data_IF_111350750097
#
_entry.id   IF_111350750097
#
_cell.length_a   1.000
_cell.length_b   1.000
_cell.length_c   1.000
_cell.angle_alpha   90.00
_cell.angle_beta   90.00
_cell.angle_gamma   90.00
#
_symmetry.space_group_name_H-M   'P 1'
#
loop_
_entity.id
_entity.type
_entity.pdbx_description
1 polymer ?
#
# COMPACT_ATOMS: atom_id res chain seq x y z
N UNK A 1 -15.43 23.64 3.27
CA UNK A 1 -14.97 24.61 1.81
C UNK A 1 -16.65 25.64 1.35
N UNK A 2 -17.44 25.24 1.36
CA UNK A 2 -18.79 25.72 0.60
C UNK A 2 -19.20 27.08 1.30
N UNK A 3 -18.65 26.98 3.01
CA UNK A 3 -18.85 27.85 3.98
C UNK A 3 -17.67 28.84 3.75
N UNK A 4 -16.91 28.97 3.33
CA UNK A 4 -15.20 29.94 3.36
C UNK A 4 -15.30 30.47 1.61
N UNK A 5 -16.15 30.20 1.01
CA UNK A 5 -16.00 30.16 -0.50
C UNK A 5 -17.54 31.33 -0.09
N UNK A 6 -18.59 31.00 0.16
CA UNK A 6 -19.48 32.19 0.33
C UNK A 6 -19.35 33.61 1.39
N UNK A 7 -18.38 33.63 2.19
CA UNK A 7 -17.76 34.27 3.39
C UNK A 7 -16.49 35.03 2.27
N UNK A 8 -16.15 34.65 1.72
CA UNK A 8 -15.39 35.24 0.81
C UNK A 8 -15.93 36.14 -0.38
N UNK A 9 -16.50 35.86 -0.78
CA UNK A 9 -17.68 36.24 -1.58
C UNK A 9 -18.65 37.78 -1.33
N UNK A 10 -18.93 37.62 0.45
CA UNK A 10 -19.49 38.41 1.03
C UNK A 10 -18.76 39.56 1.31
N UNK A 11 -17.49 39.10 2.01
CA UNK A 11 -16.70 40.09 2.31
C UNK A 11 -15.69 40.97 1.16
N UNK A 12 -15.58 40.31 -0.53
CA UNK A 12 -14.85 40.86 -1.29
C UNK A 12 -15.97 41.84 -2.06
N UNK A 13 -17.12 41.79 -1.39
CA UNK A 13 -18.59 42.81 -2.49
C UNK A 13 -18.41 43.61 -1.63
N UNK A 14 -18.23 44.71 -0.38
CA UNK A 14 -18.60 45.62 -0.18
C UNK A 14 -17.74 46.60 0.18
N UNK A 15 -17.17 47.10 -0.71
CA UNK A 15 -16.52 48.45 -1.01
C UNK A 15 -16.92 49.02 -1.82
N UNK A 16 -18.15 49.83 -2.18
CA UNK A 16 -18.79 50.63 -3.18
C UNK A 16 -18.02 52.13 -3.56
N UNK A 17 -18.08 52.50 -4.39
CA UNK A 17 -17.68 54.07 -5.13
C UNK A 17 -16.80 55.02 -4.33
N UNK A 18 -15.67 55.16 -5.00
CA UNK A 18 -15.50 56.72 -5.26
C UNK A 18 -13.73 56.79 -5.23
N UNK A 19 -13.01 56.63 -6.41
CA UNK A 19 -12.49 57.54 -7.07
C UNK A 19 -11.61 56.86 -8.75
N UNK A 20 -11.56 57.32 -9.28
CA UNK A 20 -10.93 57.54 -10.46
C UNK A 20 -9.67 57.70 -10.90
N UNK A 21 -9.34 56.35 -10.41
CA UNK A 21 -7.51 56.42 -11.16
C UNK A 21 -7.75 54.66 -11.65
N UNK A 22 -6.99 54.76 -12.19
CA UNK A 22 -6.37 53.32 -13.00
C UNK A 22 -5.66 52.90 -12.16
N UNK A 23 -6.16 52.15 -11.19
CA UNK A 23 -6.00 50.97 -10.19
C UNK A 23 -5.31 49.60 -11.31
N UNK A 24 -4.01 49.35 -11.13
CA UNK A 24 -3.76 48.28 -11.69
C UNK A 24 -4.72 46.99 -10.85
N UNK A 25 -5.03 46.30 -11.24
CA UNK A 25 -5.96 45.03 -11.32
C UNK A 25 -5.19 43.74 -10.24
N UNK A 26 -4.41 44.74 -9.42
CA UNK A 26 -3.67 43.87 -8.50
C UNK A 26 -4.59 43.35 -7.02
N UNK A 27 -4.40 42.16 -6.90
CA UNK A 27 -5.40 41.73 -5.52
C UNK A 27 -5.18 42.26 -4.18
N UNK A 28 -5.98 42.99 -3.69
CA UNK A 28 -5.43 43.69 -2.22
C UNK A 28 -5.03 42.32 -0.99
N UNK A 29 -4.14 42.96 -0.44
CA UNK A 29 -3.21 42.71 0.66
C UNK A 29 -3.59 41.76 1.34
N UNK A 30 -5.10 42.07 1.74
CA UNK A 30 -5.76 41.57 2.51
C UNK A 30 -6.56 39.87 1.97
N UNK A 31 -6.64 40.31 0.56
CA UNK A 31 -6.98 39.16 0.09
C UNK A 31 -6.29 37.82 -0.09
N UNK A 32 -4.97 38.36 -0.58
CA UNK A 32 -3.51 37.84 -0.83
C UNK A 32 -3.24 36.69 0.74
N UNK A 33 -3.39 37.39 1.86
CA UNK A 33 -3.12 36.70 3.01
C UNK A 33 -4.45 35.74 3.40
N UNK A 34 -5.71 36.10 3.07
CA UNK A 34 -6.94 35.30 3.29
C UNK A 34 -6.47 34.07 1.95
N UNK A 35 -6.36 33.95 0.85
CA UNK A 35 -6.20 32.80 -0.18
C UNK A 35 -4.74 32.27 0.04
N UNK A 36 -3.33 32.42 1.22
CA UNK A 36 -2.81 31.69 1.71
C UNK A 36 -3.09 30.74 2.85
N UNK A 37 -4.40 31.26 3.66
CA UNK A 37 -4.69 30.50 4.61
C UNK A 37 -5.67 29.25 4.07
N UNK A 38 -6.04 29.14 3.26
CA UNK A 38 -7.04 27.92 2.63
C UNK A 38 -6.06 27.02 2.05
N UNK A 39 -6.45 25.80 2.79
CA UNK A 39 -5.57 24.60 2.07
C UNK A 39 -5.95 23.73 1.29
N UNK A 40 -5.58 24.48 0.17
CA UNK A 40 -6.08 24.13 -1.20
C UNK A 40 -4.56 24.80 -2.29
N UNK A 41 -4.75 24.32 -3.58
CA UNK A 41 -3.99 25.17 -4.14
C UNK A 41 -5.28 26.15 -4.88
N UNK A 42 -4.58 27.14 -4.71
CA UNK A 42 -5.22 28.38 -5.82
C UNK A 42 -4.51 29.05 -6.84
N UNK A 43 -5.43 29.26 -8.00
CA UNK A 43 -5.09 29.83 -8.97
C UNK A 43 -6.04 31.52 -9.01
N UNK A 44 -5.17 32.56 -9.55
CA UNK A 44 -6.47 33.62 -9.99
C UNK A 44 -6.24 34.22 -11.62
N UNK A 45 -7.58 34.58 -12.03
CA UNK A 45 -7.51 34.69 -13.74
C UNK A 45 -8.05 36.04 -13.50
N UNK A 46 -7.19 36.22 -14.53
CA UNK A 46 -8.14 37.40 -14.92
C UNK A 46 -8.87 37.63 -16.09
N UNK A 47 -9.32 39.20 -16.87
CA UNK A 47 -10.58 39.31 -18.15
C UNK A 47 -9.95 38.35 -19.04
N UNK A 48 -8.26 38.03 -19.28
CA UNK A 48 -7.98 37.59 -20.77
C UNK A 48 -7.78 36.41 -20.39
N UNK A 49 -7.91 35.48 -19.58
CA UNK A 49 -7.49 34.13 -19.11
C UNK A 49 -6.24 34.05 -18.72
N UNK A 50 -5.56 35.04 -18.48
CA UNK A 50 -4.00 35.02 -17.86
C UNK A 50 -4.03 34.45 -16.33
N UNK A 51 -2.46 34.33 -16.03
CA UNK A 51 -2.73 33.12 -14.37
C UNK A 51 -2.03 34.56 -14.26
N UNK A 52 -2.96 35.44 -13.34
CA UNK A 52 -2.23 36.42 -12.32
C UNK A 52 -1.02 35.77 -11.07
N UNK A 53 -1.94 34.62 -10.56
CA UNK A 53 -1.22 34.53 -9.47
C UNK A 53 -1.97 32.28 -9.52
N UNK A 54 -0.56 31.81 -8.74
CA UNK A 54 -0.68 30.26 -8.76
C UNK A 54 0.14 30.16 -7.13
N UNK A 55 -0.94 29.12 -6.78
CA UNK A 55 0.29 28.55 -5.58
C UNK A 55 0.89 27.62 -6.67
N UNK A 56 2.19 27.06 -5.65
CA UNK A 56 3.38 25.81 -6.32
C UNK A 56 2.58 24.89 -6.48
N UNK A 57 1.55 24.23 -5.60
CA UNK A 57 0.97 23.03 -5.98
C UNK A 57 0.19 23.03 -7.26
N UNK A 58 -0.34 23.99 -7.66
CA UNK A 58 -1.14 24.37 -9.08
C UNK A 58 -0.33 23.35 -9.99
N UNK A 59 0.91 24.53 -10.04
CA UNK A 59 1.59 23.53 -10.99
C UNK A 59 2.29 22.07 -10.95
N UNK A 60 2.52 21.35 -9.42
CA UNK A 60 2.46 20.37 -8.91
C UNK A 60 1.53 19.22 -9.50
N UNK A 61 0.57 19.82 -9.36
CA UNK A 61 -0.67 18.95 -9.85
C UNK A 61 -1.44 19.25 -11.46
N UNK A 62 -0.26 19.86 -12.64
CA UNK A 62 -0.54 19.94 -13.48
C UNK A 62 -1.89 20.17 -13.91
N UNK A 63 -2.60 21.35 -13.42
CA UNK A 63 -2.93 22.68 -13.73
C UNK A 63 -2.72 23.46 -14.94
N UNK A 64 -1.31 24.23 -14.19
CA UNK A 64 -0.80 25.39 -14.44
C UNK A 64 0.43 25.31 -14.87
N UNK A 65 0.76 25.67 -15.82
CA UNK A 65 2.16 25.06 -17.05
C UNK A 65 2.37 26.52 -17.92
N UNK A 66 3.60 27.04 -17.77
CA UNK A 66 4.22 28.09 -18.20
C UNK A 66 3.50 29.45 -17.93
N UNK A 67 2.93 29.73 -16.56
CA UNK A 67 1.75 30.89 -16.62
C UNK A 67 0.25 30.94 -17.04
N UNK A 68 0.00 29.36 -17.82
CA UNK A 68 -1.39 29.21 -18.34
C UNK A 68 -1.89 27.96 -17.89
N UNK A 69 -3.34 28.19 -18.03
CA UNK A 69 -3.78 26.80 -17.24
C UNK A 69 -4.19 26.24 -18.53
N UNK A 70 -3.54 24.63 -18.22
CA UNK A 70 -3.23 23.21 -19.15
C UNK A 70 -5.03 22.81 -19.48
N UNK A 71 -5.89 23.04 -18.52
CA UNK A 71 -6.81 22.21 -18.89
C UNK A 71 -7.85 23.03 -19.57
N UNK A 72 -8.42 22.47 -20.38
CA UNK A 72 -9.26 23.23 -21.33
C UNK A 72 -10.66 23.75 -20.33
N UNK A 73 -11.44 22.08 -19.73
CA UNK A 73 -12.22 21.85 -19.18
C UNK A 73 -12.65 23.10 -18.22
N UNK A 74 -11.30 23.74 -17.29
CA UNK A 74 -11.26 24.73 -16.60
C UNK A 74 -11.43 26.08 -17.03
N UNK A 75 -10.56 26.45 -18.31
CA UNK A 75 -11.61 27.46 -18.65
C UNK A 75 -12.80 27.58 -19.60
N UNK A 76 -13.30 26.59 -19.84
CA UNK A 76 -14.45 26.44 -20.26
C UNK A 76 -15.89 26.79 -18.87
N UNK A 77 -14.92 26.24 -17.71
CA UNK A 77 -15.96 26.56 -16.54
C UNK A 77 -15.58 28.14 -16.18
N UNK A 78 -14.24 28.90 -16.31
CA UNK A 78 -14.03 30.05 -16.17
C UNK A 78 -15.00 30.98 -17.24
N UNK A 79 -14.98 30.82 -18.01
CA UNK A 79 -15.68 31.70 -18.78
C UNK A 79 -17.48 31.69 -18.71
N UNK A 80 -17.79 30.30 -18.54
CA UNK A 80 -18.59 29.96 -17.97
C UNK A 80 -19.49 31.10 -16.58
N UNK A 81 -18.56 31.30 -15.56
CA UNK A 81 -18.42 31.57 -14.38
C UNK A 81 -18.68 33.29 -14.46
N UNK A 82 -17.97 33.65 -15.70
CA UNK A 82 -17.78 35.17 -15.98
C UNK A 82 -19.44 35.54 -16.90
N UNK A 83 -19.65 34.51 -17.17
CA UNK A 83 -21.13 34.70 -17.82
C UNK A 83 -21.92 34.89 -16.88
N UNK A 84 -22.34 33.88 -16.65
CA UNK A 84 -23.38 33.67 -15.16
C UNK A 84 -23.56 34.09 -13.79
N UNK A 85 -21.89 34.34 -13.56
CA UNK A 85 -21.64 34.68 -11.75
C UNK A 85 -21.75 33.18 -11.46
N UNK A 86 -21.94 33.64 -10.03
CA UNK A 86 -21.87 32.04 -8.75
C UNK A 86 -20.73 31.87 -9.06
N UNK A 87 -20.72 30.21 -8.78
CA UNK A 87 -19.79 29.26 -8.42
C UNK A 87 -20.25 27.84 -9.30
N UNK A 88 -18.84 27.52 -9.58
CA UNK A 88 -19.15 25.68 -10.45
C UNK A 88 -18.41 25.34 -9.78
N UNK A 89 -18.01 23.83 -9.71
CA UNK A 89 -17.39 22.59 -9.22
C UNK A 89 -17.88 21.96 -10.35
N UNK A 90 -15.96 21.15 -10.58
CA UNK A 90 -15.88 20.16 -11.88
C UNK A 90 -14.96 18.96 -10.86
N UNK A 91 -15.17 17.90 -11.43
CA UNK A 91 -13.86 16.81 -10.75
C UNK A 91 -13.06 16.34 -12.49
N UNK A 92 -11.84 16.79 -11.86
CA UNK A 92 -10.76 15.96 -13.22
C UNK A 92 -9.86 15.36 -12.69
N UNK A 93 -8.89 14.23 -13.83
CA UNK A 93 -8.15 13.87 -13.24
C UNK A 93 -7.01 14.53 -14.12
N UNK A 94 -5.86 14.93 -13.57
CA UNK A 94 -4.40 15.47 -13.86
C UNK A 94 -3.23 14.32 -13.73
N UNK A 95 -2.23 14.87 -14.46
CA UNK A 95 -1.10 14.11 -14.42
C UNK A 95 0.57 15.13 -13.84
N UNK A 96 0.89 14.32 -12.70
CA UNK A 96 2.01 15.16 -11.97
C UNK A 96 2.89 15.58 -13.50
N UNK A 97 3.21 16.70 -14.00
CA UNK A 97 4.21 16.70 -14.88
C UNK A 97 6.16 16.24 -14.07
N UNK A 98 6.57 15.57 -15.38
CA UNK A 98 7.65 14.69 -15.00
C UNK A 98 8.78 15.50 -14.26
N UNK A 99 9.01 16.69 -14.06
CA UNK A 99 9.56 17.88 -13.28
C UNK A 99 9.36 17.80 -11.58
N UNK A 100 8.50 17.73 -11.52
CA UNK A 100 7.86 17.56 -10.03
C UNK A 100 7.67 15.87 -9.67
N UNK A 101 8.22 15.32 -10.41
CA UNK A 101 7.94 13.77 -10.47
C UNK A 101 8.95 13.14 -9.07
N UNK A 102 8.53 12.94 -8.07
CA UNK A 102 9.85 12.53 -7.05
C UNK A 102 9.63 11.07 -7.18
N UNK A 103 11.55 11.05 -7.49
CA UNK A 103 12.27 9.47 -7.75
C UNK A 103 11.55 8.41 -6.41
N UNK A 104 10.92 7.97 -6.42
CA UNK A 104 10.40 7.12 -5.40
C UNK A 104 11.23 5.62 -5.46
N UNK A 105 12.56 5.97 -5.91
CA UNK A 105 13.58 5.40 -5.43
C UNK A 105 14.14 5.12 -3.93
N UNK A 106 13.02 5.02 -3.26
CA UNK A 106 13.91 4.67 -1.72
C UNK A 106 13.67 3.29 -1.49
N UNK A 107 14.77 2.46 -1.45
CA UNK A 107 14.65 1.23 -0.97
C UNK A 107 14.21 -0.08 -1.99
N UNK A 108 14.82 -0.19 -3.01
CA UNK A 108 15.22 -1.39 -3.34
C UNK A 108 16.87 -1.47 -3.34
N UNK A 109 17.38 -1.78 -2.44
CA UNK A 109 19.04 -1.82 -1.81
C UNK A 109 19.54 -3.30 -2.72
N UNK A 110 19.88 -2.73 -3.90
CA UNK A 110 20.76 -3.61 -4.60
C UNK A 110 22.50 -2.96 -4.08
N UNK A 111 22.74 -4.33 -3.43
CA UNK A 111 24.17 -4.24 -2.76
C UNK A 111 24.82 -4.69 -4.47
N UNK A 112 25.43 -4.07 -4.76
CA UNK A 112 26.16 -4.06 -6.01
C UNK A 112 27.81 -4.34 -4.88
N UNK A 113 27.97 -5.13 -4.60
CA UNK A 113 29.71 -5.74 -4.22
C UNK A 113 29.80 -7.58 -4.34
N UNK A 114 30.21 -7.92 -5.65
CA UNK A 114 30.64 -8.60 -5.21
C UNK A 114 31.74 -9.21 -6.82
N UNK A 115 32.64 -8.33 -6.74
CA UNK A 115 33.89 -8.33 -7.77
C UNK A 115 34.79 -9.89 -7.63
N UNK A 116 33.87 -10.67 -8.68
CA UNK A 116 35.08 -11.86 -9.01
C UNK A 116 35.53 -11.74 -10.23
N UNK A 117 36.65 -11.59 -10.39
CA UNK A 117 37.45 -11.97 -11.91
C UNK A 117 37.75 -13.39 -12.51
N UNK A 118 37.70 -14.00 -12.67
CA UNK A 118 37.88 -14.99 -13.71
C UNK A 118 37.65 -15.99 -14.76
N UNK A 119 37.50 -15.40 -16.06
CA UNK A 119 37.60 -16.63 -16.95
C UNK A 119 36.84 -16.19 -18.26
N UNK A 120 37.58 -15.49 -19.40
CA UNK A 120 37.71 -16.12 -21.00
C UNK A 120 36.55 -16.07 -21.58
N UNK A 121 36.83 -15.34 -22.67
CA UNK A 121 37.10 -15.44 -24.40
C UNK A 121 35.50 -15.41 -25.21
N UNK A 122 35.47 -14.58 -25.75
CA UNK A 122 35.23 -14.23 -26.99
C UNK A 122 33.58 -13.98 -27.73
N UNK A 123 32.81 -13.07 -28.41
CA UNK A 123 33.79 -12.49 -29.34
C UNK A 123 33.29 -11.27 -29.50
N UNK A 124 33.37 -10.32 -29.94
CA UNK A 124 32.97 -8.74 -30.50
C UNK A 124 31.97 -8.46 -31.48
N UNK A 125 30.30 -8.23 -31.22
CA UNK A 125 30.08 -7.08 -32.23
C UNK A 125 29.28 -6.14 -31.58
N UNK A 126 29.73 -4.99 -31.89
CA UNK A 126 28.94 -3.69 -32.23
C UNK A 126 27.98 -3.34 -30.89
N UNK A 127 28.44 -2.44 -30.24
CA UNK A 127 27.21 -1.14 -29.47
C UNK A 127 27.32 -0.49 -29.93
N UNK A 128 26.30 0.30 -30.40
CA UNK A 128 26.20 1.53 -30.68
C UNK A 128 26.08 2.29 -29.85
N UNK A 129 27.19 3.43 -29.92
CA UNK A 129 27.80 4.88 -28.96
C UNK A 129 26.71 5.57 -29.48
N UNK A 130 26.36 6.51 -28.03
CA UNK A 130 25.64 7.55 -27.98
C UNK A 130 24.26 7.74 -28.00
N UNK A 131 23.86 6.80 -26.81
CA UNK A 131 22.68 7.53 -26.27
C UNK A 131 22.39 7.94 -24.70
N UNK A 132 22.00 9.81 -24.77
CA UNK A 132 22.64 10.64 -23.80
C UNK A 132 21.64 9.58 -22.25
N UNK A 133 22.82 9.69 -21.31
CA UNK A 133 22.75 9.59 -20.11
C UNK A 133 21.44 9.64 -19.64
N UNK A 134 20.82 11.24 -20.04
CA UNK A 134 19.37 11.56 -19.38
C UNK A 134 18.25 11.04 -19.81
N UNK A 135 18.44 10.83 -21.04
CA UNK A 135 17.06 9.66 -21.14
C UNK A 135 16.83 8.67 -20.93
N UNK A 136 18.05 8.04 -20.30
CA UNK A 136 17.18 6.81 -19.30
C UNK A 136 16.93 7.22 -17.57
N UNK A 137 17.49 8.09 -17.40
CA UNK A 137 16.81 8.76 -16.23
C UNK A 137 15.55 9.24 -16.52
N UNK A 138 15.28 9.91 -17.16
CA UNK A 138 14.02 10.55 -17.80
C UNK A 138 12.67 9.06 -17.85
N UNK A 139 13.42 8.07 -17.91
CA UNK A 139 12.30 7.16 -18.36
C UNK A 139 12.18 6.31 -17.46
N UNK A 140 12.84 6.92 -16.03
CA UNK A 140 12.15 5.82 -14.47
C UNK A 140 11.13 6.96 -13.73
N UNK A 141 11.05 8.09 -14.19
CA UNK A 141 10.09 9.32 -13.19
C UNK A 141 8.20 8.81 -13.73
N UNK A 142 8.05 8.17 -12.52
CA UNK A 142 6.52 7.42 -12.43
C UNK A 142 5.68 9.07 -12.40
N UNK A 143 5.49 9.23 -13.26
CA UNK A 143 4.03 10.47 -13.49
C UNK A 143 2.99 10.16 -12.52
N UNK A 144 2.57 10.11 -11.55
CA UNK A 144 1.18 10.30 -10.52
C UNK A 144 0.05 10.70 -11.39
N UNK A 145 -1.34 9.63 -11.10
CA UNK A 145 -2.52 10.36 -11.00
C UNK A 145 -3.24 11.35 -10.55
N UNK A 146 -3.26 12.66 -10.65
CA UNK A 146 -3.96 13.10 -9.40
C UNK A 146 -5.35 13.08 -9.93
N UNK A 147 -6.37 13.11 -8.99
CA UNK A 147 -8.08 13.57 -8.67
C UNK A 147 -8.05 14.26 -7.81
N UNK A 148 -8.59 15.83 -8.63
CA UNK A 148 -9.03 16.85 -7.98
C UNK A 148 -10.14 17.26 -8.54
N UNK A 149 -10.32 18.30 -7.32
CA UNK A 149 -12.06 18.85 -7.09
C UNK A 149 -11.53 20.16 -7.55
N UNK A 150 -12.02 20.91 -8.83
CA UNK A 150 -11.64 22.22 -8.91
C UNK A 150 -13.23 22.89 -8.38
N UNK A 151 -12.84 24.16 -7.86
CA UNK A 151 -13.99 25.15 -7.44
C UNK A 151 -13.54 26.24 -8.18
N UNK A 152 -14.59 26.79 -9.00
CA UNK A 152 -14.30 27.80 -9.62
C UNK A 152 -15.31 29.24 -8.75
N UNK A 153 -15.25 30.25 -8.76
CA UNK A 153 -15.80 31.44 -8.01
C UNK A 153 -15.51 33.11 -9.05
N UNK A 154 -16.58 34.00 -9.12
CA UNK A 154 -15.90 35.22 -9.82
C UNK A 154 -16.06 35.97 -8.56
N UNK A 155 -14.81 36.64 -8.53
CA UNK A 155 -14.51 37.56 -7.56
C UNK A 155 -14.50 39.21 -7.58
N UNK A 156 -14.62 39.28 -8.78
CA UNK A 156 -14.86 40.21 -9.30
C UNK A 156 -15.43 40.45 -10.81
N UNK A 157 -15.92 42.00 -11.33
CA UNK A 157 -15.58 41.62 -13.30
C UNK A 157 -14.74 41.38 -13.68
N UNK A 158 -13.26 41.33 -13.25
CA UNK A 158 -12.10 41.07 -13.93
C UNK A 158 -11.66 39.84 -13.47
N UNK A 159 -11.86 39.14 -12.33
CA UNK A 159 -11.45 38.39 -11.59
C UNK A 159 -11.73 36.69 -11.05
N UNK A 160 -11.28 35.57 -11.78
CA UNK A 160 -11.72 34.15 -11.26
C UNK A 160 -11.12 33.64 -10.47
N UNK A 161 -11.13 33.09 -9.35
CA UNK A 161 -10.33 32.14 -8.58
C UNK A 161 -10.95 30.84 -8.56
N UNK A 162 -9.78 30.71 -8.75
CA UNK A 162 -9.78 28.60 -8.90
C UNK A 162 -9.22 28.32 -7.72
N UNK A 163 -9.97 26.93 -7.09
CA UNK A 163 -9.70 26.10 -5.95
C UNK A 163 -9.78 24.76 -6.09
N UNK A 164 -8.34 24.50 -6.40
CA UNK A 164 -7.90 23.11 -6.22
C UNK A 164 -7.80 22.11 -5.13
N UNK A 165 -8.97 21.05 -4.95
CA UNK A 165 -8.57 20.60 -4.04
C UNK A 165 -8.24 18.98 -4.18
N UNK A 166 -6.98 18.45 -3.83
CA UNK A 166 -6.51 16.80 -4.16
C UNK A 166 -7.03 16.21 -3.20
N UNK A 167 -7.72 15.45 -3.90
CA UNK A 167 -8.90 14.09 -3.35
C UNK A 167 -8.28 13.09 -4.00
N UNK A 168 -7.29 12.97 -4.18
CA UNK A 168 -6.28 11.74 -4.48
C UNK A 168 -5.97 10.57 -3.73
N UNK A 169 -5.69 10.95 -2.60
CA UNK A 169 -5.29 10.43 -1.47
C UNK A 169 -7.15 9.65 -1.13
N UNK A 170 -7.90 10.36 -0.91
CA UNK A 170 -9.10 10.19 -0.60
C UNK A 170 -9.76 8.94 -1.80
N UNK A 171 -9.58 9.36 -3.16
CA UNK A 171 -9.98 8.67 -3.89
C UNK A 171 -9.44 7.21 -4.04
N UNK A 172 -8.05 6.99 -3.79
CA UNK A 172 -6.77 5.95 -3.70
C UNK A 172 -7.75 5.20 -2.52
N UNK A 173 -7.81 5.65 -1.56
CA UNK A 173 -8.57 4.73 -0.87
C UNK A 173 -9.71 4.70 -0.82
N UNK A 174 -10.70 5.01 -1.20
CA UNK A 174 -12.11 4.87 -1.29
C UNK A 174 -12.11 3.33 -2.24
N UNK A 175 -11.40 3.60 -3.14
CA UNK A 175 -11.12 2.86 -4.74
C UNK A 175 -10.04 1.04 -3.70
N UNK A 176 -9.39 1.47 -3.39
CA UNK A 176 -8.79 0.30 -2.43
C UNK A 176 -9.53 -0.60 -1.34
N UNK A 177 -10.47 0.18 -0.72
CA UNK A 177 -11.32 -0.10 0.33
C UNK A 177 -12.76 -1.00 -0.75
N UNK A 178 -13.19 -0.39 -1.50
CA UNK A 178 -14.50 -0.92 -2.41
C UNK A 178 -13.90 -2.27 -3.33
N UNK A 179 -12.68 -2.28 -3.32
CA UNK A 179 -11.50 -3.29 -4.11
C UNK A 179 -11.66 -4.73 -3.19
N UNK A 180 -11.07 -4.11 -1.97
CA UNK A 180 -11.12 -5.18 -0.94
C UNK A 180 -12.34 -6.12 -0.30
N UNK A 181 -13.18 -5.05 -0.15
CA UNK A 181 -14.87 -5.08 -0.30
C UNK A 181 -15.44 -6.40 -1.11
N UNK A 182 -15.09 -6.33 -2.01
CA UNK A 182 -15.51 -6.98 -3.59
C UNK A 182 -14.61 -8.31 -3.57
N UNK A 183 -13.50 -8.47 -3.08
CA UNK A 183 -12.65 -9.12 -3.19
C UNK A 183 -13.16 -10.39 -2.36
N UNK A 184 -12.94 -9.71 -1.05
CA UNK A 184 -13.78 -10.27 0.58
C UNK A 184 -14.77 -10.95 0.16
N UNK A 185 -16.11 -10.28 -0.22
CA UNK A 185 -17.72 -11.26 -0.76
C UNK A 185 -17.26 -12.09 -1.64
N UNK A 186 -16.58 -12.10 -2.51
CA UNK A 186 -16.22 -13.34 -3.80
C UNK A 186 -15.44 -14.44 -2.66
N UNK A 187 -14.59 -13.84 -2.21
CA UNK A 187 -13.37 -15.19 -1.64
C UNK A 187 -14.86 -15.93 -0.33
N UNK A 188 -15.44 -15.26 0.21
CA UNK A 188 -16.34 -15.71 1.22
C UNK A 188 -17.39 -16.29 0.25
N UNK A 189 -18.47 -15.84 -0.81
CA UNK A 189 -19.41 -16.26 -1.07
C UNK A 189 -19.17 -17.83 -1.71
N UNK A 190 -18.16 -17.96 -2.70
CA UNK A 190 -17.39 -19.49 -2.99
C UNK A 190 -17.71 -21.05 -2.21
N UNK A 191 -16.95 -20.51 -0.62
CA UNK A 191 -17.10 -21.82 0.22
C UNK A 191 -18.41 -21.76 0.60
N UNK A 192 -19.30 -20.66 0.75
CA UNK A 192 -20.29 -21.38 1.23
C UNK A 192 -21.30 -21.48 0.19
N UNK A 193 -21.13 -21.27 -0.73
CA UNK A 193 -21.97 -22.09 -1.82
C UNK A 193 -21.71 -23.52 -1.78
N UNK A 194 -20.34 -23.87 -1.58
CA UNK A 194 -19.76 -25.39 -1.85
C UNK A 194 -20.49 -25.91 -0.43
N UNK A 195 -20.79 -25.34 0.54
CA UNK A 195 -20.96 -25.92 1.91
C UNK A 195 -22.52 -26.01 1.37
N UNK A 196 -23.12 -25.60 0.97
CA UNK A 196 -24.75 -25.33 0.51
C UNK A 196 -24.99 -26.39 -0.18
N UNK A 197 -24.02 -26.85 -1.34
CA UNK A 197 -24.07 -27.89 -2.41
C UNK A 197 -23.95 -29.18 -1.37
N UNK A 198 -22.98 -29.21 -0.70
CA UNK A 198 -22.68 -30.44 0.08
C UNK A 198 -23.33 -31.19 0.93
N UNK A 199 -24.42 -29.95 2.25
CA UNK A 199 -25.74 -29.99 2.53
C UNK A 199 -26.43 -30.49 2.23
N UNK A 200 -26.93 -30.04 0.97
CA UNK A 200 -28.00 -30.41 -0.04
C UNK A 200 -27.96 -32.03 -0.45
N UNK A 201 -26.35 -32.34 -1.51
CA UNK A 201 -26.02 -33.52 -1.26
C UNK A 201 -25.68 -34.68 0.01
N UNK A 202 -25.94 -34.19 0.89
CA UNK A 202 -26.15 -35.38 2.27
C UNK A 202 -27.15 -35.32 2.36
N UNK A 203 -28.28 -34.37 2.22
CA UNK A 203 -29.45 -34.93 2.74
C UNK A 203 -30.15 -35.65 1.80
N UNK A 204 -30.21 -35.50 0.36
CA UNK A 204 -30.41 -36.54 -0.43
C UNK A 204 -29.80 -37.56 -0.43
N UNK A 205 -28.59 -38.08 0.10
CA UNK A 205 -28.14 -39.36 0.01
C UNK A 205 -28.63 -39.77 1.47
N UNK A 206 -29.20 -39.23 2.54
CA UNK A 206 -29.79 -39.91 3.86
C UNK A 206 -31.59 -40.52 3.53
N UNK A 207 -31.85 -40.27 2.16
CA UNK A 207 -33.17 -40.81 1.88
C UNK A 207 -33.47 -41.85 0.82
N UNK A 208 -31.61 -42.38 0.92
CA UNK A 208 -31.48 -43.44 0.11
C UNK A 208 -32.10 -44.64 1.23
N UNK A 209 -33.15 -45.59 0.60
CA UNK A 209 -33.44 -46.56 1.61
C UNK A 209 -32.79 -47.68 0.33
N UNK A 210 -32.16 -48.46 1.28
CA UNK A 210 -31.67 -49.74 0.65
C UNK A 210 -31.16 -50.94 1.39
N UNK A 211 -31.27 -52.01 1.67
CA UNK A 211 -30.54 -53.65 2.23
C UNK A 211 -29.05 -54.03 1.59
N UNK A 212 -28.69 -53.61 0.43
CA UNK A 212 -27.22 -53.82 -0.15
C UNK A 212 -26.36 -53.32 0.38
N UNK A 213 -25.58 -54.15 1.05
CA UNK A 213 -24.47 -54.44 1.59
C UNK A 213 -23.09 -53.17 1.03
N UNK A 214 -23.05 -53.77 -0.47
CA UNK A 214 -22.16 -52.69 -1.02
C UNK A 214 -22.77 -51.41 -1.52
N UNK A 215 -23.97 -51.10 -1.75
CA UNK A 215 -23.93 -49.97 -1.64
C UNK A 215 -24.04 -48.89 -0.31
N UNK A 216 -24.71 -49.40 0.63
CA UNK A 216 -24.32 -48.60 2.25
C UNK A 216 -22.77 -48.38 2.17
N UNK A 217 -21.77 -49.33 2.11
CA UNK A 217 -20.78 -49.00 1.81
C UNK A 217 -20.24 -48.05 0.97
N UNK A 218 -20.11 -47.58 -0.20
CA UNK A 218 -20.46 -46.48 -1.16
C UNK A 218 -21.21 -45.15 -0.33
N UNK A 219 -22.18 -45.50 -0.12
CA UNK A 219 -22.66 -44.66 0.56
C UNK A 219 -22.51 -43.97 2.09
N UNK A 220 -21.43 -44.43 2.79
CA UNK A 220 -20.52 -44.15 3.68
C UNK A 220 -19.18 -43.47 3.64
N UNK A 221 -18.75 -44.22 2.25
CA UNK A 221 -17.82 -43.15 1.90
C UNK A 221 -18.00 -41.96 1.42
N UNK A 222 -18.91 -41.95 0.64
CA UNK A 222 -19.43 -40.61 0.00
C UNK A 222 -19.71 -39.97 1.45
N UNK A 223 -20.60 -39.69 2.28
CA UNK A 223 -20.69 -39.30 3.47
C UNK A 223 -19.61 -38.87 4.17
N UNK A 224 -18.42 -39.86 4.07
CA UNK A 224 -17.21 -39.29 5.44
C UNK A 224 -16.47 -38.40 4.30
N UNK A 225 -16.63 -38.22 3.08
CA UNK A 225 -15.53 -37.69 2.09
C UNK A 225 -16.58 -36.18 2.18
N UNK A 226 -17.78 -36.10 2.11
CA UNK A 226 -18.18 -34.84 1.79
C UNK A 226 -17.78 -34.17 3.24
N UNK A 227 -18.41 -34.81 4.35
CA UNK A 227 -18.09 -34.21 6.03
C UNK A 227 -16.96 -33.51 5.98
N UNK A 228 -15.71 -34.57 5.23
CA UNK A 228 -14.12 -34.16 5.31
C UNK A 228 -13.93 -32.90 4.76
N UNK A 229 -15.16 -32.69 3.46
CA UNK A 229 -15.25 -31.34 2.61
C UNK A 229 -15.89 -29.99 3.16
N UNK A 230 -16.54 -30.62 3.95
CA UNK A 230 -17.61 -29.45 5.40
C UNK A 230 -16.62 -28.73 6.12
N UNK A 231 -15.68 -29.53 6.42
CA UNK A 231 -15.04 -29.12 8.15
C UNK A 231 -13.59 -28.70 6.98
N UNK A 232 -12.92 -28.73 5.69
CA UNK A 232 -12.49 -28.31 5.69
C UNK A 232 -12.60 -26.86 4.51
N UNK A 233 -13.95 -26.24 4.16
CA UNK A 233 -14.66 -25.45 3.72
C UNK A 233 -14.38 -24.64 5.55
N UNK A 234 -14.98 -25.12 6.34
CA UNK A 234 -15.37 -24.62 7.55
C UNK A 234 -14.30 -23.86 8.31
N UNK A 235 -13.23 -24.68 7.90
CA UNK A 235 -11.98 -24.28 8.18
C UNK A 235 -11.18 -23.25 8.19
N UNK A 236 -11.16 -22.93 6.47
CA UNK A 236 -10.89 -22.13 5.50
C UNK A 236 -11.81 -20.81 5.83
N UNK A 237 -13.03 -20.80 5.94
CA UNK A 237 -13.89 -19.72 6.79
C UNK A 237 -13.35 -18.73 7.51
N UNK A 238 -13.49 -19.96 8.96
CA UNK A 238 -12.05 -19.45 10.01
C UNK A 238 -11.36 -18.66 9.48
N UNK A 239 -10.22 -19.08 8.64
CA UNK A 239 -9.07 -18.69 8.62
C UNK A 239 -9.28 -17.28 8.18
N UNK A 240 -10.01 -17.09 7.25
CA UNK A 240 -10.43 -15.84 6.31
C UNK A 240 -10.89 -14.62 6.93
N UNK A 241 -11.63 -15.22 8.18
CA UNK A 241 -12.28 -14.11 8.82
C UNK A 241 -11.23 -13.50 9.89
N UNK A 242 -10.47 -14.54 10.39
CA UNK A 242 -9.25 -14.19 11.49
C UNK A 242 -8.65 -13.52 10.58
N UNK A 243 -7.96 -13.85 9.09
CA UNK A 243 -6.68 -12.95 8.80
C UNK A 243 -7.87 -11.47 7.95
N UNK A 244 -8.99 -11.52 8.10
CA UNK A 244 -9.90 -10.03 7.83
C UNK A 244 -9.75 -9.27 9.30
N UNK A 245 -10.29 -9.81 10.08
CA UNK A 245 -9.98 -8.90 11.60
C UNK A 245 -8.86 -8.53 11.74
N UNK A 246 -7.61 -9.58 11.66
CA UNK A 246 -6.69 -8.65 11.79
C UNK A 246 -6.09 -7.44 11.49
N UNK A 247 -5.98 -7.67 9.78
CA UNK A 247 -6.28 -6.23 9.11
C UNK A 247 -7.34 -5.21 9.12
N UNK A 248 -8.19 -5.07 10.11
CA UNK A 248 -9.42 -4.15 10.77
C UNK A 248 -8.47 -3.93 11.71
N UNK A 249 -8.34 -5.02 12.67
CA UNK A 249 -7.56 -4.09 14.14
C UNK A 249 -6.90 -3.18 14.30
N UNK A 250 -5.20 -3.90 12.69
CA UNK A 250 -3.93 -3.25 12.73
C UNK A 250 -4.08 -2.14 11.96
N UNK A 251 -4.63 -1.22 12.34
CA UNK A 251 -5.21 0.20 11.82
C UNK A 251 -3.95 1.37 12.63
N UNK A 252 -3.24 1.04 13.58
CA UNK A 252 -2.49 2.45 14.27
C UNK A 252 -1.52 1.55 14.10
N UNK A 253 -0.02 2.90 14.37
CA UNK A 253 0.88 2.78 14.22
C UNK A 253 1.28 2.52 15.91
N UNK A 254 2.08 1.75 16.02
CA UNK A 254 2.61 1.25 16.87
C UNK A 254 3.53 2.29 17.52
N UNK A 255 3.37 2.56 18.94
CA UNK A 255 4.30 4.03 19.81
C UNK A 255 4.76 3.10 20.43
N UNK A 256 6.56 2.93 20.08
CA UNK A 256 7.44 2.68 20.84
C UNK A 256 7.24 3.14 22.36
N UNK A 257 7.32 1.99 23.45
CA UNK A 257 7.19 1.94 25.21
C UNK A 257 7.80 1.07 25.71
N UNK A 258 8.03 1.17 26.89
CA UNK A 258 8.87 0.22 27.94
C UNK A 258 8.11 -1.04 27.58
N UNK A 259 6.46 -0.95 28.17
CA UNK A 259 5.29 -1.87 28.27
C UNK A 259 5.13 -3.14 26.91
N UNK A 260 5.70 -2.74 25.71
CA UNK A 260 5.50 -3.04 24.41
C UNK A 260 6.54 -3.30 23.94
N UNK A 261 8.12 -3.54 24.62
CA UNK A 261 9.25 -4.35 24.44
C UNK A 261 8.88 -5.78 24.54
N UNK A 262 9.42 -6.43 23.33
CA UNK A 262 9.36 -7.87 22.80
C UNK A 262 10.88 -8.59 22.79
N UNK A 263 11.21 -9.65 23.26
CA UNK A 263 12.33 -10.44 22.56
C UNK A 263 12.03 -10.99 21.30
N UNK A 264 12.97 -11.13 20.14
CA UNK A 264 12.66 -11.59 19.21
C UNK A 264 12.74 -13.37 18.90
N UNK A 265 13.74 -13.66 20.03
CA UNK A 265 14.11 -15.12 20.02
C UNK A 265 12.96 -15.58 20.54
N UNK A 266 12.46 -15.21 21.48
CA UNK A 266 10.91 -15.64 22.29
C UNK A 266 9.69 -15.86 21.54
N UNK A 267 9.74 -14.66 20.59
CA UNK A 267 8.53 -14.93 19.32
C UNK A 267 8.98 -15.48 18.39
N UNK A 268 9.95 -15.86 18.21
CA UNK A 268 10.18 -17.09 17.04
C UNK A 268 10.04 -17.73 17.37
N UNK A 269 10.79 -18.49 18.84
CA UNK A 269 10.50 -19.78 19.51
C UNK A 269 8.51 -20.30 19.56
N UNK A 270 8.02 -19.39 20.11
CA UNK A 270 6.39 -19.44 20.04
C UNK A 270 5.97 -19.67 18.57
N UNK A 271 5.93 -19.20 18.01
CA UNK A 271 5.31 -19.48 16.38
C UNK A 271 6.17 -20.45 15.94
N UNK A 272 7.88 -20.87 16.00
CA UNK A 272 8.24 -22.37 15.46
C UNK A 272 7.48 -23.40 16.31
N UNK A 273 7.25 -23.37 17.27
CA UNK A 273 6.78 -24.22 18.38
C UNK A 273 4.89 -24.26 17.77
N UNK A 274 4.50 -23.69 17.88
CA UNK A 274 3.12 -23.48 17.12
C UNK A 274 2.54 -23.96 15.78
N UNK A 275 3.80 -23.85 14.68
CA UNK A 275 3.98 -24.20 13.48
C UNK A 275 4.46 -25.77 13.05
N UNK A 276 4.96 -25.61 14.31
CA UNK A 276 5.23 -27.46 14.26
C UNK A 276 4.91 -28.70 13.23
N UNK A 277 3.41 -29.34 13.92
CA UNK A 277 2.75 -29.83 13.74
C UNK A 277 1.97 -29.78 11.74
N UNK A 278 1.67 -28.31 11.61
CA UNK A 278 1.93 -28.50 9.83
C UNK A 278 2.78 -28.81 9.41
N UNK A 279 4.62 -27.98 9.75
CA UNK A 279 5.53 -28.69 9.14
C UNK A 279 5.73 -30.31 8.78
N UNK A 280 5.51 -30.89 9.86
CA UNK A 280 5.51 -32.44 10.16
C UNK A 280 4.52 -33.20 9.12
N UNK A 281 3.46 -32.38 8.96
CA UNK A 281 2.42 -32.96 7.89
C UNK A 281 2.67 -33.03 6.38
N UNK A 282 3.30 -31.85 6.60
CA UNK A 282 4.04 -31.63 5.19
C UNK A 282 5.47 -31.77 4.60
N UNK A 283 6.16 -32.61 5.90
CA UNK A 283 7.51 -33.47 5.74
C UNK A 283 8.70 -32.04 5.76
N UNK A 284 8.19 -30.92 6.39
CA UNK A 284 8.93 -29.84 5.92
C UNK A 284 9.85 -29.43 7.85
N UNK A 285 10.80 -29.67 7.45
CA UNK A 285 11.71 -29.28 8.93
C UNK A 285 12.10 -28.18 9.01
N UNK A 286 11.34 -27.61 10.68
CA UNK A 286 12.16 -25.88 11.18
C UNK A 286 12.93 -25.73 11.54
N UNK A 287 13.79 -24.86 11.31
CA UNK A 287 14.99 -24.66 12.41
C UNK A 287 15.05 -23.15 12.46
N UNK A 288 15.24 -22.73 13.64
CA UNK A 288 15.47 -21.67 13.91
C UNK A 288 17.24 -21.15 14.83
N UNK A 289 17.58 -19.58 14.60
CA UNK A 289 18.75 -19.67 15.16
C UNK A 289 18.41 -17.78 15.37
N UNK A 290 18.91 -17.26 16.58
CA UNK A 290 19.00 -15.76 16.42
C UNK A 290 20.83 -15.44 17.11
N UNK A 291 21.29 -14.64 16.04
CA UNK A 291 22.91 -14.45 16.53
C UNK A 291 23.27 -14.16 17.63
N UNK A 292 22.52 -13.40 18.63
CA UNK A 292 22.02 -12.32 19.47
C UNK A 292 20.92 -11.83 20.12
N UNK A 293 20.84 -11.40 21.46
CA UNK A 293 19.66 -11.42 22.10
C UNK A 293 19.31 -9.66 21.35
N UNK A 294 18.11 -10.08 20.77
CA UNK A 294 16.95 -8.44 19.88
C UNK A 294 16.07 -8.07 20.26
N UNK A 295 16.01 -6.82 20.84
CA UNK A 295 14.83 -6.33 21.21
C UNK A 295 14.44 -5.05 20.24
N UNK A 296 13.00 -5.29 20.19
CA UNK A 296 12.11 -4.64 19.38
C UNK A 296 10.81 -3.87 20.40
N UNK A 297 10.47 -2.86 19.74
CA UNK A 297 9.09 -2.39 20.10
C UNK A 297 7.97 -3.05 19.58
N UNK A 298 6.94 -3.83 19.91
CA UNK A 298 5.90 -3.96 18.85
C UNK A 298 4.48 -4.43 19.64
N UNK A 299 3.41 -4.83 18.88
CA UNK A 299 2.43 -5.67 19.59
C UNK A 299 2.99 -7.13 19.10
N UNK A 300 3.20 -7.93 19.78
CA UNK A 300 3.91 -9.55 20.05
C UNK A 300 2.83 -10.44 19.68
N UNK A 301 1.49 -10.25 19.44
CA UNK A 301 0.28 -10.51 19.06
C UNK A 301 0.19 -10.83 17.33
N UNK A 302 0.68 -9.17 16.65
CA UNK A 302 0.96 -8.98 15.55
C UNK A 302 2.03 -9.07 14.89
N UNK A 303 3.20 -9.24 15.46
CA UNK A 303 4.35 -10.18 15.31
C UNK A 303 4.43 -11.76 14.97
N UNK A 304 4.12 -12.05 15.94
CA UNK A 304 3.62 -13.52 15.60
C UNK A 304 2.72 -13.95 14.37
N UNK A 305 2.15 -13.09 14.41
CA UNK A 305 1.18 -13.54 12.84
C UNK A 305 1.63 -13.34 11.50
N UNK A 306 2.81 -12.72 11.79
CA UNK A 306 3.37 -11.78 10.68
C UNK A 306 4.29 -12.94 10.10
N UNK A 307 4.55 -13.75 11.48
CA UNK A 307 6.45 -14.57 11.04
C UNK A 307 5.52 -15.89 10.90
N UNK A 308 4.05 -16.31 11.28
CA UNK A 308 3.37 -16.93 11.24
C UNK A 308 2.92 -18.03 9.77
N UNK A 309 2.80 -16.36 8.91
CA UNK A 309 2.05 -16.26 7.36
C UNK A 309 3.21 -16.18 6.87
N UNK A 310 4.80 -15.69 7.35
CA UNK A 310 6.00 -16.42 6.48
C UNK A 310 6.20 -17.46 6.42
N UNK A 311 6.31 -18.52 7.55
CA UNK A 311 6.00 -19.63 7.93
C UNK A 311 5.31 -20.87 7.14
N UNK A 312 3.94 -20.45 7.23
CA UNK A 312 3.18 -20.81 6.37
C UNK A 312 3.09 -21.10 4.93
N UNK A 313 3.75 -20.15 4.09
CA UNK A 313 3.81 -19.60 2.62
C UNK A 313 5.51 -21.06 2.90
N UNK A 314 6.27 -20.81 3.78
CA UNK A 314 8.07 -21.40 3.38
C UNK A 314 6.79 -22.79 3.24
N UNK A 315 6.48 -23.43 4.67
CA UNK A 315 6.02 -24.43 4.38
C UNK A 315 5.41 -24.97 3.27
N UNK A 316 3.94 -24.43 2.61
CA UNK A 316 3.42 -24.45 2.08
C UNK A 316 3.97 -24.87 -0.19
N UNK A 317 4.91 -23.98 -0.05
CA UNK A 317 5.84 -24.06 -1.21
C UNK A 317 6.96 -24.46 -1.21
N UNK A 318 7.34 -25.29 -0.41
CA UNK A 318 8.64 -25.94 -0.05
C UNK A 318 8.68 -27.49 -0.43
N UNK A 319 9.18 -28.32 -1.06
CA UNK A 319 9.14 -30.08 -1.44
C UNK A 319 9.22 -30.46 -0.14
N UNK A 320 8.83 -31.65 -0.19
CA UNK A 320 8.64 -32.48 0.90
C UNK A 320 10.30 -32.98 1.65
N UNK A 321 10.71 -32.93 2.63
CA UNK A 321 11.51 -33.71 3.21
C UNK A 321 13.06 -32.44 2.96
N UNK A 322 12.14 -30.96 2.80
CA UNK A 322 13.35 -29.88 2.94
C UNK A 322 12.90 -29.15 4.00
N UNK A 323 14.08 -27.91 4.51
CA UNK A 323 14.03 -27.25 5.51
C UNK A 323 14.14 -25.64 5.21
N UNK A 324 12.78 -25.24 5.88
CA UNK A 324 12.46 -24.13 6.36
C UNK A 324 13.62 -23.24 7.08
N UNK A 325 14.37 -22.21 6.91
CA UNK A 325 15.05 -21.72 8.33
C UNK A 325 14.67 -20.07 8.42
N UNK A 326 14.78 -19.43 9.66
CA UNK A 326 14.41 -18.52 10.43
C UNK A 326 15.93 -18.37 10.94
N UNK A 327 16.05 -17.04 10.58
CA UNK A 327 17.63 -15.85 10.87
C UNK A 327 17.28 -14.94 11.51
N UNK A 328 17.18 -14.60 12.67
CA UNK A 328 17.18 -13.28 13.12
C UNK A 328 18.27 -12.66 13.63
N UNK A 329 18.77 -11.59 13.29
CA UNK A 329 20.11 -11.14 13.44
C UNK A 329 20.25 -9.34 12.93
N UNK A 330 20.96 -8.72 13.87
CA UNK A 330 21.15 -7.32 13.59
C UNK A 330 21.69 -7.25 12.30
N UNK A 331 20.44 -5.66 11.73
CA UNK A 331 21.67 -4.79 10.76
C UNK A 331 22.69 -4.41 10.42
N UNK A 332 23.95 -4.43 10.05
CA UNK A 332 24.79 -4.00 9.91
C UNK A 332 25.29 -2.66 10.93
N UNK A 333 24.18 -1.68 10.24
CA UNK A 333 24.32 -0.13 11.46
C UNK A 333 23.60 -0.17 12.78
N UNK A 334 23.32 -1.49 12.98
CA UNK A 334 22.21 -1.66 14.51
C UNK A 334 21.44 -1.40 15.02
N UNK A 335 20.64 -0.69 13.65
CA UNK A 335 19.66 -0.05 14.07
C UNK A 335 18.10 -0.88 14.09
N UNK A 336 18.24 -1.65 13.51
CA UNK A 336 17.30 -2.93 12.97
C UNK A 336 17.06 -4.34 13.38
N UNK A 337 16.48 -4.93 13.89
CA UNK A 337 15.97 -6.15 13.63
C UNK A 337 15.95 -7.44 12.52
N UNK A 338 16.45 -7.98 11.95
CA UNK A 338 16.06 -8.36 10.58
C UNK A 338 16.23 -9.89 10.60
N UNK A 339 14.32 -10.21 10.78
CA UNK A 339 14.25 -11.91 10.64
C UNK A 339 14.01 -12.32 9.03
N UNK A 340 14.90 -12.98 8.67
CA UNK A 340 14.56 -13.77 7.62
C UNK A 340 13.92 -15.15 7.59
N UNK A 341 13.15 -15.38 7.26
CA UNK A 341 12.55 -16.86 6.58
C UNK A 341 12.60 -17.45 5.37
N UNK A 342 13.57 -18.72 5.59
CA UNK A 342 14.16 -19.06 3.88
C UNK A 342 13.59 -20.36 3.80
N UNK A 343 13.08 -20.75 2.38
CA UNK A 343 12.16 -21.64 2.30
C UNK A 343 13.67 -22.29 0.78
N UNK A 344 13.42 -23.46 0.33
CA UNK A 344 13.91 -24.03 -0.83
C UNK A 344 12.91 -24.12 -1.90
N UNK A 345 11.69 -23.62 -2.02
CA UNK A 345 10.69 -23.45 -2.79
C UNK A 345 11.12 -23.84 -4.08
N UNK A 346 9.76 -23.82 -4.98
CA UNK A 346 9.93 -23.00 -6.63
C UNK A 346 10.33 -21.74 -6.84
N UNK A 347 10.69 -20.80 -6.05
CA UNK A 347 10.78 -19.78 -5.71
C UNK A 347 9.90 -19.01 -6.62
N UNK A 348 9.74 -17.70 -6.84
CA UNK A 348 8.59 -16.48 -7.12
C UNK A 348 9.08 -15.64 -8.65
N UNK A 349 8.66 -16.32 -9.82
CA UNK A 349 8.79 -14.96 -10.82
C UNK A 349 9.14 -13.58 -10.58
N UNK A 350 10.12 -13.25 -11.40
CA UNK A 350 10.37 -11.59 -11.39
C UNK A 350 9.22 -10.77 -12.05
N UNK A 351 8.72 -11.05 -12.50
CA UNK A 351 6.95 -10.56 -12.57
C UNK A 351 6.06 -10.14 -11.88
N UNK A 352 5.96 -11.05 -10.77
CA UNK A 352 5.24 -11.26 -10.06
C UNK A 352 5.58 -10.81 -8.36
N UNK A 353 7.17 -10.75 -8.40
CA UNK A 353 7.60 -10.45 -7.02
C UNK A 353 7.41 -8.97 -6.28
N UNK A 354 6.69 -7.81 -7.44
CA UNK A 354 6.66 -6.55 -6.86
C UNK A 354 4.73 -6.93 -6.48
N UNK A 355 4.32 -7.85 -7.30
CA UNK A 355 2.70 -8.01 -6.59
C UNK A 355 2.26 -9.03 -5.24
N UNK A 356 3.38 -9.63 -5.27
CA UNK A 356 2.75 -10.54 -4.13
C UNK A 356 3.00 -10.08 -3.07
N UNK A 357 3.05 -8.61 -2.16
CA UNK A 357 2.24 -8.09 -1.10
C UNK A 357 0.99 -7.00 -1.51
N UNK A 358 0.36 -7.59 -2.58
CA UNK A 358 -0.89 -7.06 -3.08
C UNK A 358 -1.82 -7.40 -2.07
N UNK A 359 -2.88 -7.51 -1.56
CA UNK A 359 -4.34 -7.55 -1.15
C UNK A 359 -4.69 -8.42 -2.17
N UNK A 360 -5.40 -10.16 -1.92
CA UNK A 360 -5.68 -10.81 -2.78
C UNK A 360 -4.71 -11.60 -4.02
N UNK A 361 -3.71 -11.16 -3.78
CA UNK A 361 -2.70 -11.35 -5.20
C UNK A 361 -2.25 -12.76 -5.22
N UNK A 362 -2.49 -13.68 -6.06
CA UNK A 362 -2.03 -14.87 -6.61
C UNK A 362 -1.06 -15.26 -7.90
N UNK A 363 -0.05 -15.93 -7.71
CA UNK A 363 0.20 -15.91 -8.79
C UNK A 363 -0.06 -17.33 -9.94
N UNK A 364 -0.80 -17.31 -10.95
CA UNK A 364 -1.33 -18.30 -11.84
C UNK A 364 -1.12 -19.88 -11.34
N UNK A 365 0.44 -20.48 -11.06
CA UNK A 365 0.77 -21.20 -11.25
C UNK A 365 0.88 -21.94 -10.04
N UNK A 366 -0.20 -22.01 -10.08
CA UNK A 366 -0.32 -22.78 -8.16
C UNK A 366 -1.09 -24.37 -7.96
N UNK A 367 0.01 -25.11 -7.31
CA UNK A 367 -0.87 -26.77 -7.31
C UNK A 367 -1.69 -26.98 -6.25
N UNK A 368 -2.89 -28.09 -6.49
CA UNK A 368 -4.03 -28.23 -5.51
C UNK A 368 -3.90 -27.46 -4.25
N UNK A 369 -2.42 -28.31 -3.75
CA UNK A 369 -2.24 -28.38 -1.83
C UNK A 369 -1.74 -27.02 -1.64
N UNK A 370 -1.73 -25.78 -2.77
CA UNK A 370 -1.44 -24.55 -2.01
C UNK A 370 -2.42 -23.71 -2.68
N UNK A 371 -3.56 -24.31 -2.96
CA UNK A 371 -4.66 -23.77 -3.58
C UNK A 371 -5.46 -23.12 -2.23
N UNK A 372 -5.30 -22.84 -1.14
CA UNK A 372 -6.22 -22.75 0.57
C UNK A 372 -6.10 -21.79 0.94
N UNK A 373 -5.01 -20.68 0.13
CA UNK A 373 -4.87 -19.44 0.53
C UNK A 373 -5.50 -18.25 0.09
N UNK A 374 -6.07 -17.52 0.47
CA UNK A 374 -6.98 -16.40 -0.25
C UNK A 374 -6.11 -15.32 -0.68
N UNK A 375 -4.54 -14.99 -0.38
CA UNK A 375 -3.73 -14.32 -1.28
C UNK A 375 -3.52 -12.90 0.13
N UNK A 376 -4.13 -12.99 1.44
CA UNK A 376 -4.23 -11.94 2.08
C UNK A 376 -2.78 -11.97 3.31
N UNK A 377 -2.00 -13.40 3.38
CA UNK A 377 -0.67 -13.73 4.32
C UNK A 377 0.30 -12.42 3.89
N UNK A 378 1.02 -12.19 3.12
CA UNK A 378 2.00 -11.60 2.52
C UNK A 378 1.88 -9.82 2.42
N UNK A 379 0.59 -9.79 2.38
CA UNK A 379 -0.04 -8.07 2.68
C UNK A 379 -0.21 -7.85 4.17
N UNK A 380 -0.37 -8.70 5.25
CA UNK A 380 -0.83 -8.92 6.25
C UNK A 380 0.49 -8.48 7.04
N UNK A 381 2.06 -9.68 6.29
CA UNK A 381 2.98 -9.48 6.79
C UNK A 381 3.69 -7.36 6.51
N UNK A 382 3.34 -7.27 5.51
CA UNK A 382 3.48 -6.11 5.08
C UNK A 382 2.99 -4.51 5.96
N UNK A 383 1.85 -5.24 6.38
CA UNK A 383 0.99 -4.23 6.97
C UNK A 383 1.75 -4.15 8.83
N UNK A 384 1.88 -5.01 9.11
CA UNK A 384 2.51 -5.65 10.47
C UNK A 384 3.63 -4.30 10.36
N UNK A 385 4.84 -4.71 9.19
CA UNK A 385 6.05 -4.33 9.13
C UNK A 385 5.67 -2.71 9.23
N UNK A 386 4.98 -2.17 8.20
CA UNK A 386 4.66 -0.55 8.86
C UNK A 386 3.92 -0.40 9.50
N UNK A 387 2.92 -0.52 10.00
CA UNK A 387 2.29 -0.62 11.64
C UNK A 387 3.62 -0.64 13.11
N UNK A 388 4.90 -1.10 12.77
CA UNK A 388 6.11 -1.27 13.41
C UNK A 388 6.69 -0.39 12.93
N UNK A 389 6.83 0.54 12.28
CA UNK A 389 7.92 1.53 11.78
C UNK A 389 9.22 0.74 11.28
N UNK A 390 8.71 -0.58 10.00
CA UNK A 390 9.67 -0.91 9.74
C UNK A 390 9.25 -1.67 8.19
N UNK A 391 9.92 -2.84 7.75
CA UNK A 391 9.55 -3.26 6.16
C UNK A 391 9.43 -4.65 6.15
N UNK A 392 9.31 -4.86 4.87
CA UNK A 392 9.51 -6.78 4.22
C UNK A 392 9.85 -6.47 2.60
N UNK A 393 11.02 -6.92 2.92
CA UNK A 393 11.88 -7.39 1.36
C UNK A 393 11.67 -9.42 1.13
N UNK A 394 11.94 -9.01 0.03
CA UNK A 394 12.70 -10.65 -0.60
C UNK A 394 13.36 -10.51 -1.82
N UNK A 395 13.77 -11.54 -1.58
CA UNK A 395 14.81 -12.10 -2.52
C UNK A 395 14.51 -13.58 -2.93
N UNK A 396 13.84 -13.83 -4.22
CA UNK A 396 13.81 -15.25 -4.66
C UNK A 396 14.31 -15.27 -6.19
N UNK A 397 14.50 -16.89 -6.70
CA UNK A 397 14.45 -16.55 -7.91
C UNK A 397 13.81 -18.46 -8.59
N UNK A 398 13.20 -18.49 -9.56
CA UNK A 398 12.77 -19.16 -9.75
C UNK A 398 13.30 -20.64 -9.67
N UNK A 399 13.18 -21.59 -8.90
CA UNK A 399 13.46 -23.34 -8.74
C UNK A 399 14.79 -23.32 -7.48
N UNK A 400 15.28 -21.87 -6.80
CA UNK A 400 16.06 -21.91 -6.15
C UNK A 400 15.47 -21.18 -4.64
N UNK A 401 13.94 -20.93 -4.34
CA UNK A 401 13.14 -21.10 -3.33
C UNK A 401 13.55 -19.51 -3.13
N UNK A 402 12.96 -19.01 -1.73
CA UNK A 402 12.67 -17.56 -1.33
C UNK A 402 13.67 -17.20 -0.15
N UNK A 403 13.51 -15.93 0.05
CA UNK A 403 14.07 -15.38 1.13
C UNK A 403 13.26 -14.46 1.65
N UNK A 404 12.32 -14.05 2.32
CA UNK A 404 11.44 -12.88 3.22
C UNK A 404 12.57 -12.74 4.03
N UNK A 405 12.51 -11.22 3.91
CA UNK A 405 13.32 -10.51 5.50
C UNK A 405 12.07 -9.56 6.19
N UNK A 406 11.44 -9.74 7.18
CA UNK A 406 10.95 -8.83 8.19
C UNK A 406 11.76 -7.75 9.04
N UNK A 407 12.10 -6.72 8.24
CA UNK A 407 12.90 -5.69 8.83
C UNK A 407 12.15 -4.82 10.21
N UNK A 408 12.68 -4.37 11.20
CA UNK A 408 11.96 -3.91 12.41
C UNK A 408 13.10 -3.06 13.18
N UNK A 409 12.56 -1.72 13.60
CA UNK A 409 13.26 -1.15 14.64
C UNK A 409 13.89 -1.73 15.45
N UNK A 410 14.87 -1.58 16.16
CA UNK A 410 15.98 -2.09 17.78
C UNK A 410 15.20 -1.21 18.69
N UNK A 411 14.83 -1.98 19.76
CA UNK A 411 14.66 -0.88 20.83
C UNK A 411 15.74 -0.74 21.28
N UNK A 412 16.57 0.45 20.67
CA UNK A 412 17.56 1.25 21.37
C UNK A 412 17.37 2.47 22.97
N UNK A 413 18.36 2.63 23.74
CA UNK A 413 18.57 3.31 24.74
C UNK A 413 18.46 4.87 24.33
N UNK A 414 18.56 5.14 22.85
CA UNK A 414 18.60 6.65 22.62
C UNK A 414 17.32 7.25 21.84
N UNK A 415 15.92 6.67 21.64
CA UNK A 415 14.91 7.36 21.04
C UNK A 415 13.97 8.24 21.72
N UNK A 416 14.41 8.49 22.77
CA UNK A 416 12.85 9.34 23.47
C UNK A 416 13.25 10.67 23.69
N UNK A 417 14.13 11.18 22.84
CA UNK A 417 14.60 12.44 23.17
C UNK A 417 14.34 13.47 21.38
N UNK A 418 14.03 13.33 20.46
CA UNK A 418 13.70 14.03 19.00
C UNK A 418 12.46 14.52 18.52
N UNK A 419 11.34 14.49 18.96
CA UNK A 419 10.01 14.92 18.74
C UNK A 419 9.66 16.32 19.40
N UNK A 420 10.01 16.54 20.50
CA UNK A 420 10.07 17.88 20.92
C UNK A 420 10.77 18.53 21.30
N UNK A 421 11.34 19.74 20.71
CA UNK A 421 11.79 20.60 20.67
C UNK A 421 11.02 21.63 19.35
N UNK A 422 10.10 23.12 19.65
CA UNK A 422 10.13 23.97 19.04
C UNK A 422 11.32 24.89 19.58
N UNK A 423 11.96 25.06 18.20
CA UNK A 423 13.05 26.49 18.50
C UNK A 423 12.71 27.28 18.49
N UNK A 424 12.85 28.26 19.78
CA UNK A 424 12.37 29.41 19.78
C UNK A 424 12.89 29.56 21.38
N UNK A 425 14.56 30.32 20.74
CA UNK A 425 15.14 31.20 22.17
C UNK A 425 15.95 32.30 21.13
N UNK A 426 14.99 33.17 21.39
CA UNK A 426 15.99 34.31 21.00
C UNK A 426 17.15 35.06 21.99
N UNK A 427 17.68 35.29 21.69
CA UNK A 427 18.69 36.20 22.46
C UNK A 427 18.47 37.62 22.53
N UNK A 428 18.12 37.94 23.50
CA UNK A 428 18.37 39.61 23.57
C UNK A 428 17.73 39.51 25.32
N UNK A 429 18.55 39.75 26.21
CA UNK A 429 18.55 40.63 27.24
C UNK A 429 19.91 40.46 28.31
#
# INVERSE_FOLDING_TARGET
MASIMARLCSFLGDHGEDDDQEEEEDLDDSTEALLSLIPAATVVVDGDDEVVRSSPDAYRLGIVGNDEICDQRILDAIAQVRRSGGRRSLSLTTRTPTEFAVDTVASIGTDQDDKNPQGTGASDEGLPEDGDEEDIVRARAVSRTNWLKVTLGRVNDSLVVVLIDDVSESVRFARTRDAFMTNVSRQLLKPVQALEELAAQLKTTSDLEGDDPDLLRSHLRSVSKDASSVQRYSAYLGHVLKDLLLLIRAQEQIKPSKENTLDVAGEIEEVVRDERDSADLADVRLQWRCDRPLTIHGDGQQIRVALAKLIENAISYSPEGSTVSLVAQPSKDGRFAIIRVIDRGRGIDKADQGRIFERFYRADNQNKQTAIGIGLGLSIVKHVALTHHGSVTLWSAPGQGSTFSLILPLAGEGNEEDVTRPTGDNPND
#
